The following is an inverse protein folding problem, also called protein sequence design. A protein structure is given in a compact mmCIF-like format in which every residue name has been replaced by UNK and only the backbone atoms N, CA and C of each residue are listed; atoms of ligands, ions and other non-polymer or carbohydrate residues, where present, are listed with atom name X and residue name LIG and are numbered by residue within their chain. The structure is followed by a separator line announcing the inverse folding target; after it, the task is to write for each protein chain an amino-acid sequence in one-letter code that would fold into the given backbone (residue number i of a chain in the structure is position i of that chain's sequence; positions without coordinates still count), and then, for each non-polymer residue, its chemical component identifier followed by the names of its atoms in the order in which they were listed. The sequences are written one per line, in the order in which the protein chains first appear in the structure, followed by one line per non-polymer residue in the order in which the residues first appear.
data_IF_906614902647
#
_entry.id   IF_906614902647
#
_cell.length_a   1.000
_cell.length_b   1.000
_cell.length_c   1.000
_cell.angle_alpha   90.00
_cell.angle_beta   90.00
_cell.angle_gamma   90.00
#
_symmetry.space_group_name_H-M   'P 1'
#
loop_
_entity.id
_entity.type
_entity.pdbx_description
1 polymer ?
#
# COMPACT_ATOMS: atom_id res chain seq x y z
N UNK A 1 -8.98 -5.98 -4.68
CA UNK A 1 -9.21 -6.89 -3.44
C UNK A 1 -9.05 -6.50 -2.25
N UNK A 2 -7.76 -5.89 -1.75
CA UNK A 2 -7.05 -5.52 -0.67
C UNK A 2 -7.04 -3.77 -0.40
N UNK A 3 -7.44 -3.16 -1.46
CA UNK A 3 -8.63 -1.73 -1.15
C UNK A 3 -9.59 -2.14 -0.10
N UNK A 4 -10.15 -2.46 -1.10
CA UNK A 4 -11.79 -3.04 -0.66
C UNK A 4 -11.70 -3.84 1.12
N UNK A 5 -10.87 -4.15 0.72
CA UNK A 5 -11.09 -4.88 2.46
C UNK A 5 -10.47 -3.89 3.36
N UNK A 6 -9.53 -2.98 3.16
CA UNK A 6 -8.56 -2.02 4.26
C UNK A 6 -9.72 -0.95 4.21
N UNK A 7 -10.70 -0.77 3.01
CA UNK A 7 -11.60 0.15 3.27
C UNK A 7 -13.03 0.15 4.48
N UNK A 8 -13.56 -1.48 3.64
CA UNK A 8 -14.47 -1.74 4.52
C UNK A 8 -13.96 -2.36 6.30
N UNK A 9 -12.80 -2.80 6.24
CA UNK A 9 -12.26 -2.90 7.93
C UNK A 9 -12.06 -1.91 8.41
N UNK A 10 -11.46 -0.54 8.08
CA UNK A 10 -11.72 0.71 8.15
C UNK A 10 -12.76 1.67 8.48
N UNK A 11 -13.79 1.24 8.07
CA UNK A 11 -15.21 1.63 8.27
C UNK A 11 -15.57 0.74 9.54
N UNK A 12 -15.05 -0.49 10.08
CA UNK A 12 -15.88 -1.34 11.01
C UNK A 12 -14.84 -0.82 11.90
N UNK A 13 -13.96 -0.77 11.92
CA UNK A 13 -13.12 0.24 12.94
C UNK A 13 -12.99 1.78 13.38
N UNK A 14 -14.21 2.13 12.91
CA UNK A 14 -14.71 3.40 13.20
C UNK A 14 -13.85 4.70 12.90
N UNK A 15 -12.93 4.57 11.86
CA UNK A 15 -11.88 5.54 11.35
C UNK A 15 -12.53 6.24 10.30
N UNK A 16 -12.45 7.63 9.85
CA UNK A 16 -12.59 8.44 9.12
C UNK A 16 -11.86 7.51 7.78
N UNK A 17 -12.96 7.65 6.64
CA UNK A 17 -12.64 7.44 5.24
C UNK A 17 -11.35 7.77 4.59
N UNK A 18 -11.21 9.63 4.99
CA UNK A 18 -10.57 10.53 4.65
C UNK A 18 -9.19 10.15 5.26
N UNK A 19 -9.18 9.59 6.24
CA UNK A 19 -7.70 9.21 6.71
C UNK A 19 -7.07 8.04 6.38
N UNK A 20 -8.13 7.00 5.57
CA UNK A 20 -7.44 5.73 4.66
C UNK A 20 -6.80 6.21 3.57
N UNK A 21 -8.00 7.01 2.89
CA UNK A 21 -6.81 7.69 1.32
C UNK A 21 -6.10 8.26 1.62
N UNK A 22 -5.99 8.75 2.79
CA UNK A 22 -4.72 10.22 3.07
C UNK A 22 -3.43 8.43 3.47
N UNK A 23 -3.77 7.73 3.96
CA UNK A 23 -2.90 6.21 4.35
C UNK A 23 -2.71 5.92 3.41
N UNK A 24 -3.62 5.18 2.07
CA UNK A 24 -3.33 4.94 1.07
C UNK A 24 -2.48 5.63 -0.18
N UNK A 25 -2.60 7.22 0.06
CA UNK A 25 -1.94 8.08 -0.73
C UNK A 25 -0.44 8.12 -0.34
N UNK A 26 -0.16 7.93 0.96
CA UNK A 26 1.51 7.88 1.51
C UNK A 26 1.32 6.17 1.19
N UNK A 27 1.04 5.19 1.14
CA UNK A 27 2.13 3.85 0.51
C UNK A 27 1.85 4.51 -0.90
N UNK A 28 0.92 4.94 -1.96
CA UNK A 28 1.72 5.42 -3.17
C UNK A 28 2.63 6.39 -3.52
N UNK A 29 3.20 7.23 -2.50
CA UNK A 29 3.66 8.04 -2.31
C UNK A 29 5.47 7.51 -1.94
N UNK A 30 5.10 6.26 -1.40
CA UNK A 30 6.78 5.50 -1.04
C UNK A 30 6.72 4.69 -1.87
N UNK A 31 6.20 4.02 -3.51
CA UNK A 31 6.43 3.42 -4.15
C UNK A 31 6.95 3.94 -5.41
N UNK A 32 6.56 5.65 -5.38
CA UNK A 32 7.77 6.79 -6.21
C UNK A 32 7.67 6.36 -7.44
N UNK A 33 7.98 7.66 -8.36
CA UNK A 33 9.43 7.50 -9.53
C UNK A 33 8.51 6.72 -10.61
N UNK A 34 8.96 6.97 -11.89
CA UNK A 34 8.73 6.85 -13.18
C UNK A 34 7.85 5.20 -13.04
N UNK A 35 6.86 4.67 -13.97
CA UNK A 35 6.87 3.23 -13.86
C UNK A 35 7.96 2.82 -15.29
N UNK A 36 9.05 2.14 -14.80
CA UNK A 36 9.84 1.52 -15.84
C UNK A 36 9.70 -0.09 -15.51
N UNK A 37 9.85 -0.84 -16.84
CA UNK A 37 9.92 -2.06 -16.85
C UNK A 37 10.38 -3.11 -15.40
N UNK A 38 11.79 -2.29 -14.88
CA UNK A 38 12.54 -2.70 -13.62
C UNK A 38 11.61 -2.63 -12.48
N UNK A 39 11.18 -1.37 -12.01
CA UNK A 39 10.20 -1.40 -11.13
C UNK A 39 9.50 -2.83 -11.18
N UNK A 40 8.68 -2.22 -11.97
CA UNK A 40 7.34 -3.52 -12.63
C UNK A 40 7.62 -4.98 -12.20
N UNK A 41 8.46 -5.13 -12.56
CA UNK A 41 9.55 -6.20 -11.94
C UNK A 41 9.82 -6.51 -11.19
N UNK A 42 10.26 -5.89 -10.41
CA UNK A 42 10.47 -5.93 -8.69
C UNK A 42 9.47 -5.59 -8.22
N UNK A 43 8.10 -5.25 -8.57
CA UNK A 43 6.57 -5.44 -7.93
C UNK A 43 6.40 -6.76 -8.15
N UNK A 44 6.39 -7.47 -9.56
CA UNK A 44 6.31 -8.58 -9.52
C UNK A 44 6.37 -9.46 -8.66
N UNK A 45 7.80 -9.89 -8.67
CA UNK A 45 8.68 -10.81 -7.70
C UNK A 45 8.45 -10.32 -5.91
N UNK A 46 7.88 -9.48 -5.70
CA UNK A 46 7.68 -8.98 -4.76
C UNK A 46 6.36 -9.52 -4.10
N UNK A 47 5.44 -9.50 -5.00
CA UNK A 47 4.12 -10.28 -5.00
C UNK A 47 3.95 -11.89 -5.05
N UNK A 48 5.15 -12.31 -5.49
CA UNK A 48 5.42 -13.51 -5.75
C UNK A 48 6.06 -14.06 -4.28
N UNK A 49 6.98 -13.35 -4.02
CA UNK A 49 8.13 -13.63 -2.51
C UNK A 49 6.51 -13.40 -1.07
N UNK A 50 5.69 -12.40 -0.99
CA UNK A 50 4.53 -11.99 -0.10
C UNK A 50 3.36 -13.06 -0.44
N UNK A 51 3.11 -14.48 -1.62
CA UNK A 51 2.34 -15.04 -1.90
C UNK A 51 0.94 -14.34 -2.33
N UNK A 52 0.80 -12.79 -2.54
CA UNK A 52 0.01 -11.73 -2.51
C UNK A 52 -0.25 -12.10 -4.21
N UNK A 53 0.72 -12.51 -5.23
CA UNK A 53 0.87 -12.81 -6.36
C UNK A 53 -0.79 -13.85 -7.01
N UNK A 54 -0.57 -14.64 -6.34
CA UNK A 54 -1.96 -15.88 -6.47
C UNK A 54 -3.19 -15.31 -6.27
N UNK A 55 -3.41 -13.98 -4.81
CA UNK A 55 -4.53 -13.77 -4.70
C UNK A 55 -5.17 -12.19 -5.76
N UNK A 56 -4.03 -12.13 -6.63
CA UNK A 56 -4.68 -10.95 -7.43
C UNK A 56 -5.32 -11.39 -8.52
N UNK A 57 -6.51 -10.77 -8.86
CA UNK A 57 -6.90 -10.86 -10.43
C UNK A 57 -6.47 -11.60 -11.45
N UNK A 58 -6.93 -12.37 -12.47
CA UNK A 58 -5.85 -13.01 -13.53
C UNK A 58 -5.54 -11.76 -14.37
N UNK A 59 -6.45 -10.54 -14.19
CA UNK A 59 -6.49 -9.16 -15.41
C UNK A 59 -5.59 -8.60 -14.99
N UNK A 60 -5.14 -8.45 -13.59
CA UNK A 60 -3.92 -7.50 -12.65
C UNK A 60 -2.75 -8.38 -13.05
N UNK A 61 -2.89 -9.61 -13.27
CA UNK A 61 -1.75 -10.01 -13.18
C UNK A 61 -1.25 -10.49 -14.65
N UNK A 62 -2.01 -10.19 -15.71
CA UNK A 62 -1.74 -10.72 -17.07
C UNK A 62 -1.32 -8.94 -17.31
N UNK A 63 -1.75 -8.13 -16.94
CA UNK A 63 -1.85 -6.73 -16.98
C UNK A 63 -0.04 -6.23 -16.79
N UNK A 64 0.76 -6.74 -15.33
CA UNK A 64 1.97 -7.06 -14.98
C UNK A 64 2.68 -7.24 -15.59
N UNK A 65 2.45 -8.57 -16.34
CA UNK A 65 3.17 -9.32 -17.03
C UNK A 65 3.54 -8.71 -18.56
N UNK A 66 2.45 -8.20 -18.91
CA UNK A 66 2.46 -7.55 -20.16
C UNK A 66 3.36 -6.00 -20.85
N UNK A 67 2.89 -5.07 -18.90
CA UNK A 67 3.33 -4.23 -18.86
C UNK A 67 5.06 -3.91 -18.51
N UNK A 68 5.66 -5.13 -18.02
CA UNK A 68 7.03 -5.49 -17.96
C UNK A 68 7.77 -5.39 -19.18
N UNK A 69 6.95 -5.78 -20.62
CA UNK A 69 7.89 -5.95 -21.65
C UNK A 69 8.24 -4.17 -21.89
N UNK A 70 7.57 -2.92 -21.20
CA UNK A 70 7.56 -1.43 -21.49
C UNK A 70 8.47 -1.09 -20.88
N UNK A 71 9.49 -0.50 -21.83
CA UNK A 71 10.63 0.26 -21.16
C UNK A 71 9.80 1.47 -20.04
N UNK A 72 8.90 2.35 -20.47
CA UNK A 72 8.65 3.40 -19.44
C UNK A 72 6.83 3.06 -20.09
N UNK A 73 5.98 3.14 -19.28
CA UNK A 73 4.60 3.28 -19.02
C UNK A 73 4.07 4.71 -19.79
N UNK A 74 3.95 5.09 -20.29
CA UNK A 74 3.82 7.22 -20.96
C UNK A 74 2.13 7.14 -20.71
N UNK A 75 1.59 5.98 -21.00
CA UNK A 75 -0.36 6.82 -21.05
C UNK A 75 -0.28 6.76 -19.19
N UNK A 76 -1.27 7.66 -18.97
CA UNK A 76 -1.77 8.04 -17.98
C UNK A 76 -2.56 7.29 -17.67
N UNK A 77 -3.29 6.38 -18.06
CA UNK A 77 -4.66 5.75 -17.50
C UNK A 77 -3.82 4.34 -17.35
N UNK A 78 -2.84 3.86 -18.08
CA UNK A 78 -2.17 2.16 -17.91
C UNK A 78 -1.53 2.85 -16.63
N UNK A 79 -0.94 4.17 -16.56
CA UNK A 79 -0.08 4.32 -14.77
C UNK A 79 -1.21 4.17 -13.54
N UNK A 80 -2.52 4.86 -14.38
CA UNK A 80 -3.21 4.86 -12.88
C UNK A 80 -3.53 3.20 -12.42
N UNK A 81 -3.55 2.41 -13.21
CA UNK A 81 -4.05 1.14 -13.49
C UNK A 81 -3.13 0.41 -12.78
N UNK A 82 -1.54 0.36 -12.79
CA UNK A 82 -0.72 0.02 -12.92
C UNK A 82 -0.01 0.16 -11.16
N UNK A 83 -0.30 1.70 -10.97
CA UNK A 83 -0.34 2.26 -9.82
C UNK A 83 -1.20 1.37 -8.64
N UNK A 84 -2.57 1.43 -8.84
CA UNK A 84 -3.62 0.59 -8.12
C UNK A 84 -3.09 -0.77 -7.57
N UNK A 85 -2.48 -1.56 -8.52
CA UNK A 85 -2.19 -2.86 -8.33
C UNK A 85 -0.59 -2.73 -7.39
N UNK A 86 0.06 -2.21 -7.79
CA UNK A 86 1.48 -1.94 -6.97
C UNK A 86 1.03 -1.55 -5.62
N UNK A 87 0.15 -0.61 -5.24
CA UNK A 87 -0.16 -0.23 -3.98
C UNK A 87 -0.90 -1.42 -3.06
N UNK A 88 -1.87 -2.22 -4.16
CA UNK A 88 -2.66 -3.74 -3.52
C UNK A 88 -0.72 -4.46 -2.89
N UNK A 89 -0.02 -4.91 -3.84
CA UNK A 89 0.71 -5.70 -3.78
C UNK A 89 1.58 -5.01 -2.51
N UNK A 90 1.84 -3.57 -2.26
CA UNK A 90 2.61 -2.84 -1.19
C UNK A 90 2.26 -2.96 0.20
N UNK A 91 0.59 -2.91 0.53
CA UNK A 91 0.37 -3.25 1.32
C UNK A 91 -0.37 -4.51 1.92
N UNK A 92 0.31 -5.64 1.21
CA UNK A 92 1.11 -6.11 1.87
C UNK A 92 1.91 -7.21 2.49
N UNK A 93 3.30 -6.16 2.37
CA UNK A 93 4.04 -6.72 2.97
C UNK A 93 4.24 -5.33 4.06
N UNK A 94 5.45 -6.21 4.84
CA UNK A 94 5.46 -5.48 6.33
C UNK A 94 6.04 -3.91 6.14
N UNK A 95 6.88 -3.17 5.14
CA UNK A 95 6.95 -1.99 5.09
C UNK A 95 5.66 -1.62 4.14
N UNK A 96 4.56 -1.87 3.43
CA UNK A 96 3.65 -0.89 3.03
C UNK A 96 2.36 -0.95 4.26
N UNK A 97 2.24 -1.89 5.39
CA UNK A 97 1.76 -2.13 6.08
C UNK A 97 2.17 -1.17 7.60
N UNK A 98 3.21 -0.93 7.91
CA UNK A 98 3.58 0.22 8.50
C UNK A 98 3.58 1.38 8.08
N UNK A 99 3.56 1.58 7.20
CA UNK A 99 3.73 2.91 6.17
C UNK A 99 1.57 3.55 6.64
N UNK A 100 1.40 2.58 6.49
CA UNK A 100 -0.46 2.08 6.57
C UNK A 100 -0.83 2.88 7.64
N UNK A 101 -0.92 1.66 8.41
CA UNK A 101 -1.05 1.68 10.07
C UNK A 101 -0.52 3.31 11.03
N UNK A 102 0.46 3.51 10.47
CA UNK A 102 1.28 4.42 11.23
C UNK A 102 0.91 5.64 10.82
N UNK A 103 0.39 5.81 9.32
CA UNK A 103 -0.24 6.94 9.47
C UNK A 103 -1.79 7.03 10.23
N UNK A 104 -2.35 5.94 10.23
CA UNK A 104 -3.38 6.08 10.62
C UNK A 104 -3.44 6.40 12.38
N UNK A 105 -2.21 5.56 13.24
CA UNK A 105 -1.94 5.93 14.10
C UNK A 105 -1.42 7.44 14.24
N UNK A 106 -0.78 7.83 13.61
CA UNK A 106 -0.03 9.35 13.66
C UNK A 106 -1.51 10.29 13.82
N UNK A 107 -2.52 10.00 12.65
CA UNK A 107 -3.61 10.70 12.48
C UNK A 107 -4.34 10.78 14.05
N UNK A 108 -4.96 9.77 14.30
CA UNK A 108 -5.70 9.29 15.81
C UNK A 108 -4.47 9.99 17.12
N UNK A 109 -3.58 10.24 16.97
CA UNK A 109 -2.43 10.46 17.91
C UNK A 109 -2.98 12.07 18.07
N UNK A 110 -2.98 12.60 16.97
CA UNK A 110 -2.88 14.05 16.49
C UNK A 110 -1.12 14.54 16.19
N UNK A 111 -0.18 13.39 15.70
CA UNK A 111 1.21 13.56 15.92
C UNK A 111 1.52 14.18 14.05
N UNK A 112 0.99 14.97 13.47
CA UNK A 112 1.01 15.55 12.44
C UNK A 112 1.94 15.58 11.38
N UNK A 113 3.09 16.43 12.49
CA UNK A 113 4.63 16.18 12.01
C UNK A 113 5.00 14.84 11.95
N UNK A 114 4.71 14.13 11.72
CA UNK A 114 4.75 12.62 11.88
C UNK A 114 4.88 12.52 10.64
N UNK A 115 3.57 12.89 9.88
CA UNK A 115 2.90 12.77 8.40
C UNK A 115 4.05 13.06 6.88
N UNK A 116 5.12 13.92 7.48
CA UNK A 116 6.25 14.16 6.66
C UNK A 116 7.44 13.54 6.47
N UNK A 117 7.55 12.29 7.36
CA UNK A 117 8.52 11.54 7.40
C UNK A 117 8.37 10.15 7.47
N UNK A 118 9.21 9.54 6.58
CA UNK A 118 8.45 8.15 5.95
C UNK A 118 9.44 7.40 7.34
N UNK A 119 10.48 7.58 8.11
CA UNK A 119 10.70 6.75 9.04
C UNK A 119 9.87 6.92 10.46
N UNK A 120 9.53 7.86 10.79
CA UNK A 120 8.53 8.11 11.96
C UNK A 120 7.23 7.18 11.83
N UNK A 121 6.76 7.19 10.64
CA UNK A 121 5.74 7.03 10.19
C UNK A 121 5.84 4.77 10.61
N UNK A 122 6.85 4.89 10.06
CA UNK A 122 7.72 3.45 9.65
C UNK A 122 7.56 3.00 11.40
N UNK A 123 8.20 3.80 12.00
CA UNK A 123 8.36 3.12 13.48
C UNK A 123 7.27 3.28 14.02
N UNK A 124 6.36 4.07 14.08
CA UNK A 124 4.75 4.13 14.82
C UNK A 124 3.91 3.09 14.13
N UNK A 125 4.06 2.32 12.64
CA UNK A 125 3.55 1.34 12.34
C UNK A 125 3.83 0.01 12.56
N UNK A 126 5.46 -0.30 13.27
CA UNK A 126 6.04 -1.04 13.39
C UNK A 126 5.35 -1.76 15.02
N UNK A 127 5.32 -0.60 15.36
CA UNK A 127 4.80 -0.36 16.80
C UNK A 127 3.36 -0.79 17.16
N UNK A 128 2.57 -0.23 16.43
CA UNK A 128 1.38 -0.87 16.12
C UNK A 128 1.32 -2.60 15.91
N UNK A 129 1.83 -3.10 14.85
CA UNK A 129 2.11 -3.76 13.83
C UNK A 129 2.30 -5.01 15.43
N UNK A 130 3.08 -4.54 16.12
CA UNK A 130 3.82 -5.78 17.28
C UNK A 130 2.84 -5.82 18.27
N UNK A 131 1.98 -4.83 18.89
CA UNK A 131 1.12 -5.20 19.70
C UNK A 131 0.21 -6.18 19.11
N UNK A 132 -0.26 -7.23 20.38
CA UNK A 132 -0.82 -8.29 20.24
C UNK A 132 -2.74 -8.07 19.28
N UNK A 133 -3.13 -8.97 18.79
CA UNK A 133 -3.94 -8.67 17.58
C UNK A 133 -5.14 -8.10 18.59
N UNK A 134 -5.46 -8.72 19.63
CA UNK A 134 -6.57 -8.20 20.68
C UNK A 134 -6.52 -6.66 20.92
N UNK A 135 -5.39 -5.71 20.33
CA UNK A 135 -5.15 -4.72 20.88
C UNK A 135 -5.17 -4.02 19.87
N UNK A 136 -5.21 -4.44 18.59
CA UNK A 136 -5.83 -3.63 17.51
C UNK A 136 -6.83 -3.27 17.09
N UNK A 137 -6.98 -1.91 17.42
CA UNK A 137 -8.28 -0.90 17.44
C UNK A 137 -8.29 -0.97 15.96
N UNK A 138 -7.21 0.11 15.24
CA UNK A 138 -7.20 0.19 13.92
C UNK A 138 -8.04 -0.98 12.28
N UNK A 139 -7.79 -1.70 13.57
CA UNK A 139 -8.22 -2.86 12.08
C UNK A 139 -6.99 -3.99 12.04
#
# INVERSE_FOLDING_TARGET
MAIASALVAARYSGVPGEYVELAVGKVRESIGGVLTSSLISRFIRKAICTGVWFKLPTTSRALLLASRCLKIVKSRVLREILMGIMVEIELSTLRGKAIYYGVLVALRSGLREALGDFKKLITLGVGYLNLPLMWRILG
#
